data_IF_141919778900
#
_entry.id   IF_141919778900
#
_cell.length_a   1.000
_cell.length_b   1.000
_cell.length_c   1.000
_cell.angle_alpha   90.00
_cell.angle_beta   90.00
_cell.angle_gamma   90.00
#
_symmetry.space_group_name_H-M   'P 1'
#
loop_
_entity.id
_entity.type
_entity.pdbx_description
1 polymer ?
#
# COMPACT_ATOMS: atom_id res chain seq x y z
N UNK A 1 43.86 -23.19 10.19
CA UNK A 1 42.97 -22.85 10.46
C UNK A 1 42.50 -23.12 11.67
N UNK A 2 42.09 -21.82 12.60
CA UNK A 2 41.76 -22.61 13.89
C UNK A 2 40.50 -23.59 14.13
N UNK A 3 40.25 -23.99 14.96
CA UNK A 3 38.81 -25.14 14.84
C UNK A 3 37.51 -24.11 15.12
N UNK A 4 38.08 -22.65 15.94
CA UNK A 4 37.01 -21.71 16.63
C UNK A 4 36.92 -20.69 15.24
N UNK A 5 37.93 -20.86 14.27
CA UNK A 5 37.49 -19.89 13.08
C UNK A 5 36.40 -20.61 12.00
N UNK A 6 36.71 -21.97 12.03
CA UNK A 6 35.90 -22.96 11.22
C UNK A 6 34.62 -22.59 11.75
N UNK A 7 34.72 -22.50 13.47
CA UNK A 7 33.04 -22.58 13.87
C UNK A 7 32.13 -21.67 13.64
N UNK A 8 33.13 -20.30 14.05
CA UNK A 8 32.49 -19.32 13.41
C UNK A 8 32.25 -19.36 12.03
N UNK A 9 32.48 -19.29 10.98
CA UNK A 9 32.71 -19.34 9.78
C UNK A 9 31.37 -20.25 9.34
N UNK A 10 30.86 -21.50 10.15
CA UNK A 10 29.96 -22.67 10.33
C UNK A 10 28.74 -21.98 10.66
N UNK A 11 28.79 -21.18 11.60
CA UNK A 11 27.46 -20.23 12.17
C UNK A 11 27.08 -19.21 11.35
N UNK A 12 27.74 -18.55 10.53
CA UNK A 12 27.85 -17.15 9.49
C UNK A 12 27.43 -18.02 8.47
N UNK A 13 27.61 -18.90 7.52
CA UNK A 13 27.29 -19.43 6.39
C UNK A 13 26.00 -20.36 6.99
N UNK A 14 26.07 -20.73 8.10
CA UNK A 14 23.99 -21.54 8.47
C UNK A 14 23.30 -20.32 8.99
N UNK A 15 24.06 -18.82 9.05
CA UNK A 15 22.59 -18.00 9.31
C UNK A 15 22.43 -17.25 8.26
N UNK A 16 23.45 -17.28 7.22
CA UNK A 16 22.93 -16.99 5.45
C UNK A 16 22.22 -18.13 4.73
N UNK A 17 21.02 -18.25 5.61
CA UNK A 17 20.24 -19.03 5.09
C UNK A 17 19.17 -17.74 4.19
N UNK A 18 19.10 -17.12 2.96
CA UNK A 18 18.79 -16.47 2.48
C UNK A 18 17.40 -15.78 2.88
N UNK A 19 17.91 -14.20 3.15
CA UNK A 19 16.52 -13.58 3.32
C UNK A 19 15.95 -13.28 1.79
N UNK A 20 14.61 -14.17 2.07
CA UNK A 20 13.30 -13.54 1.15
C UNK A 20 12.84 -12.69 1.34
N UNK A 21 12.58 -12.14 0.56
CA UNK A 21 11.43 -10.91 0.61
C UNK A 21 10.24 -11.34 -0.34
N UNK A 22 9.24 -11.08 -0.12
CA UNK A 22 7.98 -11.22 -1.15
C UNK A 22 7.57 -9.68 -1.67
N UNK A 23 8.08 -10.32 -2.89
CA UNK A 23 8.49 -9.42 -4.22
C UNK A 23 6.46 -9.18 -3.91
N UNK A 24 4.94 -8.40 -4.48
CA UNK A 24 4.20 -8.57 -4.64
C UNK A 24 3.64 -6.82 -4.98
N UNK A 25 2.61 -6.83 -6.52
CA UNK A 25 2.35 -6.12 -7.29
C UNK A 25 0.74 -5.64 -7.25
N UNK A 26 0.23 -4.87 -6.88
CA UNK A 26 -1.27 -4.60 -7.04
C UNK A 26 -1.56 -3.29 -8.21
N UNK A 27 -2.98 -4.08 -8.46
CA UNK A 27 -3.23 -2.81 -9.73
C UNK A 27 -4.64 -2.08 -8.78
N UNK A 28 -4.63 -0.84 -8.79
CA UNK A 28 -6.17 0.11 -8.06
C UNK A 28 -6.22 0.25 -9.01
N UNK A 29 -7.83 0.54 -9.10
CA UNK A 29 -8.49 1.64 -9.73
C UNK A 29 -9.92 2.25 -8.71
N UNK A 30 -10.37 3.46 -9.35
CA UNK A 30 -11.53 4.02 -8.81
C UNK A 30 -12.13 4.99 -9.17
N UNK A 31 -12.79 5.91 -8.38
CA UNK A 31 -13.66 7.26 -8.95
C UNK A 31 -13.41 7.84 -7.68
N UNK A 32 -13.25 8.65 -7.30
CA UNK A 32 -13.65 10.11 -6.82
C UNK A 32 -14.37 11.11 -6.93
N UNK A 33 -15.51 11.18 -6.04
CA UNK A 33 -16.48 12.11 -6.14
C UNK A 33 -16.48 13.34 -4.81
N UNK A 34 -16.38 14.44 -5.23
CA UNK A 34 -16.78 15.67 -4.69
C UNK A 34 -18.39 16.21 -4.67
N UNK A 35 -19.18 16.02 -3.92
CA UNK A 35 -20.56 16.02 -4.41
C UNK A 35 -21.40 17.56 -4.42
N UNK A 36 -20.45 18.10 -3.56
CA UNK A 36 -20.69 20.02 -3.35
C UNK A 36 -19.78 21.01 -4.63
N UNK A 37 -18.79 20.14 -4.51
CA UNK A 37 -18.24 20.66 -5.75
C UNK A 37 -17.26 19.95 -6.65
N UNK A 38 -17.76 19.44 -7.79
CA UNK A 38 -17.31 18.09 -8.56
C UNK A 38 -16.00 18.74 -9.22
N UNK A 39 -15.80 20.11 -8.98
CA UNK A 39 -14.85 20.91 -9.95
C UNK A 39 -13.03 20.20 -9.00
N UNK A 40 -13.64 19.80 -8.17
CA UNK A 40 -12.14 19.24 -7.22
C UNK A 40 -11.94 17.87 -7.20
N UNK A 41 -12.98 17.69 -8.44
CA UNK A 41 -12.36 15.57 -8.47
C UNK A 41 -11.35 15.74 -9.64
N UNK A 42 -10.79 16.76 -10.12
CA UNK A 42 -9.83 16.34 -10.94
C UNK A 42 -8.51 16.89 -10.20
N UNK A 43 -7.59 16.22 -11.13
CA UNK A 43 -6.24 16.50 -10.30
C UNK A 43 -5.80 16.20 -8.81
N UNK A 44 -6.54 15.67 -8.02
CA UNK A 44 -6.28 14.94 -7.24
C UNK A 44 -5.16 13.60 -7.27
N UNK A 45 -4.30 13.93 -6.57
CA UNK A 45 -3.29 13.30 -6.01
C UNK A 45 -3.15 12.14 -5.22
N UNK A 46 -3.22 10.95 -5.91
CA UNK A 46 -3.38 9.05 -5.48
C UNK A 46 -2.04 8.77 -5.40
N UNK A 47 -1.80 8.37 -3.69
CA UNK A 47 -0.82 7.46 -3.57
C UNK A 47 -0.96 6.12 -2.85
N UNK A 48 -0.14 5.27 -3.74
CA UNK A 48 -0.17 3.62 -3.18
C UNK A 48 1.13 3.80 -2.35
N UNK A 49 1.07 3.21 -0.67
CA UNK A 49 1.61 2.90 -0.04
C UNK A 49 1.54 1.71 0.26
N UNK A 50 3.08 0.91 0.70
CA UNK A 50 2.95 -0.33 1.30
C UNK A 50 2.93 0.10 3.27
N UNK A 51 2.56 -0.43 3.97
CA UNK A 51 2.76 0.10 5.22
C UNK A 51 3.55 -1.25 5.98
N UNK A 52 4.88 -0.48 6.52
CA UNK A 52 5.81 -1.26 6.97
C UNK A 52 5.68 -2.25 7.97
N UNK A 53 5.74 -2.96 8.22
CA UNK A 53 4.86 -4.03 9.83
C UNK A 53 5.66 -3.29 11.51
N UNK A 54 4.75 -3.67 12.18
CA UNK A 54 4.92 -3.31 13.38
C UNK A 54 6.70 -3.96 13.98
N UNK A 55 7.50 -3.06 13.93
CA UNK A 55 8.66 -3.10 14.80
C UNK A 55 9.49 -1.81 14.88
N UNK A 56 10.40 -1.63 15.55
CA UNK A 56 11.53 -0.47 15.77
C UNK A 56 11.95 0.45 14.45
N UNK A 57 11.89 -1.01 13.58
CA UNK A 57 12.35 -0.69 12.44
C UNK A 57 11.38 0.83 11.71
N UNK A 58 9.96 1.11 12.00
CA UNK A 58 9.27 1.93 11.74
C UNK A 58 9.64 3.55 11.37
N UNK A 59 10.55 3.49 12.73
CA UNK A 59 11.39 4.81 12.78
C UNK A 59 12.42 5.10 11.54
N UNK A 60 13.19 4.37 11.04
CA UNK A 60 14.19 3.82 10.37
C UNK A 60 13.84 3.53 9.08
N UNK A 61 12.34 3.42 8.31
CA UNK A 61 11.66 2.66 7.31
C UNK A 61 10.20 3.30 7.57
N UNK A 62 10.05 4.20 6.54
CA UNK A 62 8.82 4.99 6.35
C UNK A 62 8.14 4.00 5.70
N UNK A 63 6.73 4.16 5.60
CA UNK A 63 5.58 3.31 4.41
C UNK A 63 6.42 3.67 3.65
N UNK A 64 6.70 3.17 2.55
CA UNK A 64 7.13 2.88 1.59
C UNK A 64 6.11 3.06 0.24
N UNK A 65 6.67 4.70 -0.57
CA UNK A 65 5.58 4.40 -1.66
C UNK A 65 5.40 3.57 -2.72
N UNK A 66 4.27 3.18 -2.56
CA UNK A 66 4.43 2.03 -3.91
C UNK A 66 4.27 2.65 -5.75
N UNK A 67 3.39 3.65 -5.44
CA UNK A 67 2.97 4.70 -6.59
C UNK A 67 2.20 5.55 -6.62
N UNK A 68 2.54 6.44 -7.54
CA UNK A 68 1.56 7.75 -7.89
C UNK A 68 0.73 7.84 -8.60
N UNK A 69 -0.57 8.65 -8.97
CA UNK A 69 -1.45 8.93 -10.10
C UNK A 69 -2.20 9.94 -9.47
N UNK A 70 -2.41 10.53 -10.97
CA UNK A 70 -3.78 11.54 -10.38
C UNK A 70 -4.92 11.17 -11.06
N UNK A 71 -6.25 11.79 -10.69
CA UNK A 71 -7.62 11.71 -11.10
C UNK A 71 -7.53 12.58 -12.21
N UNK A 72 -8.38 11.72 -13.03
CA UNK A 72 -9.01 13.24 -14.51
C UNK A 72 -9.90 13.71 -14.22
N UNK A 73 -11.00 14.18 -15.44
CA UNK A 73 -11.75 15.22 -15.17
C UNK A 73 -12.88 14.48 -14.61
N UNK A 74 -13.60 13.22 -14.72
CA UNK A 74 -14.51 12.24 -14.18
C UNK A 74 -13.88 12.23 -12.58
N UNK A 75 -13.10 12.16 -12.24
CA UNK A 75 -12.21 11.27 -11.03
C UNK A 75 -12.07 10.33 -10.79
N UNK A 76 -12.16 9.58 -12.58
CA UNK A 76 -10.86 8.24 -12.01
C UNK A 76 -9.89 8.45 -12.13
N UNK A 77 -8.95 7.35 -11.40
CA UNK A 77 -7.75 6.98 -11.55
C UNK A 77 -7.66 5.77 -11.60
N UNK A 78 -6.49 5.45 -12.18
CA UNK A 78 -5.41 3.84 -11.93
C UNK A 78 -4.32 4.21 -11.85
N UNK A 79 -3.93 3.14 -10.90
CA UNK A 79 -2.86 3.27 -10.61
C UNK A 79 -2.12 1.51 -10.44
N UNK A 80 -1.27 1.12 -10.59
CA UNK A 80 -0.21 -0.16 -10.32
C UNK A 80 1.28 0.29 -9.22
N UNK A 81 1.31 -0.44 -8.80
CA UNK A 81 2.87 -0.51 -7.86
C UNK A 81 3.09 -1.84 -7.16
N UNK A 82 4.24 -2.07 -6.45
CA UNK A 82 4.89 -2.95 -6.18
C UNK A 82 5.87 -2.44 -4.95
N UNK A 83 5.54 -3.48 -3.78
CA UNK A 83 6.12 -3.24 -2.60
C UNK A 83 7.48 -4.71 -2.50
N UNK A 84 8.43 -4.15 -1.48
CA UNK A 84 9.36 -5.81 -1.13
C UNK A 84 9.69 -5.83 0.22
N UNK A 85 9.13 -6.55 1.08
CA UNK A 85 8.90 -6.92 2.38
C UNK A 85 9.68 -7.87 2.30
N UNK A 86 10.40 -7.97 3.54
CA UNK A 86 11.39 -8.86 4.14
C UNK A 86 10.74 -9.68 4.85
N UNK A 87 10.62 -11.43 4.59
CA UNK A 87 10.62 -12.31 5.33
C UNK A 87 11.55 -12.29 6.70
N UNK A 88 10.91 -11.57 8.24
CA UNK A 88 11.73 -11.32 9.46
C UNK A 88 11.63 -12.52 10.01
N UNK A 89 10.75 -13.44 9.80
CA UNK A 89 10.56 -15.20 10.47
C UNK A 89 10.80 -16.24 9.27
N UNK A 90 12.07 -17.16 9.29
CA UNK A 90 11.82 -17.86 7.84
C UNK A 90 10.60 -18.75 7.97
N UNK A 91 10.38 -18.96 6.64
CA UNK A 91 9.38 -19.75 6.47
C UNK A 91 7.71 -19.07 6.82
N UNK A 92 7.93 -17.81 6.91
CA UNK A 92 6.22 -16.73 7.04
C UNK A 92 6.47 -15.79 5.93
N UNK A 93 5.91 -15.79 4.66
CA UNK A 93 5.79 -14.28 3.82
C UNK A 93 5.38 -13.37 4.61
N UNK A 94 6.16 -12.52 4.62
CA UNK A 94 5.92 -11.13 4.88
C UNK A 94 5.01 -10.32 3.25
N UNK A 95 3.89 -10.37 3.40
CA UNK A 95 3.85 -9.79 2.07
C UNK A 95 3.29 -7.90 2.56
N UNK A 96 3.35 -7.13 1.15
CA UNK A 96 2.88 -5.81 1.32
C UNK A 96 1.92 -5.98 1.73
N UNK A 97 1.23 -4.64 2.73
CA UNK A 97 -0.02 -4.27 3.44
C UNK A 97 -0.46 -2.92 2.82
N UNK A 98 -0.69 -2.95 1.39
CA UNK A 98 -0.84 -2.15 0.11
C UNK A 98 -2.20 -1.21 1.23
N UNK A 99 -2.28 0.13 1.19
CA UNK A 99 -3.16 1.44 1.37
C UNK A 99 -3.07 2.46 0.41
N UNK A 100 -4.22 2.96 0.30
CA UNK A 100 -4.52 4.29 -0.65
C UNK A 100 -4.50 5.38 0.27
N UNK A 101 -3.58 6.79 -0.33
CA UNK A 101 -3.56 8.09 0.08
C UNK A 101 -4.53 8.81 -0.56
N UNK A 102 -5.64 9.85 -0.70
CA UNK A 102 -5.84 10.42 -1.17
C UNK A 102 -5.50 12.42 -0.58
N UNK A 103 -5.29 12.82 -1.73
CA UNK A 103 -4.53 14.33 -1.26
C UNK A 103 -5.66 15.16 -2.07
N UNK A 104 -6.91 15.72 -1.11
CA UNK A 104 -8.08 16.60 -1.67
C UNK A 104 -8.09 17.92 -1.34
N UNK A 105 -9.04 18.45 -2.39
CA UNK A 105 -9.53 20.15 -1.63
C UNK A 105 -10.83 20.31 -1.45
N UNK A 106 -11.64 19.20 -1.67
CA UNK A 106 -12.94 18.69 -1.69
C UNK A 106 -13.25 19.73 -0.36
N UNK A 107 -13.11 19.65 1.21
CA UNK A 107 -13.43 19.97 2.37
C UNK A 107 -12.69 21.53 2.21
N UNK A 108 -11.63 21.44 2.02
CA UNK A 108 -10.40 22.43 2.66
C UNK A 108 -9.92 23.19 1.53
N UNK A 109 -9.64 24.72 1.35
CA UNK A 109 -8.76 24.94 0.11
C UNK A 109 -7.56 24.94 0.78
N UNK A 110 -6.79 24.46 1.85
CA UNK A 110 -5.65 23.96 2.64
C UNK A 110 -5.44 22.57 1.85
N UNK A 111 -6.17 22.45 1.37
CA UNK A 111 -5.99 20.05 1.19
C UNK A 111 -6.23 19.29 2.44
N UNK A 112 -6.87 18.64 1.93
CA UNK A 112 -7.01 17.40 3.33
C UNK A 112 -7.21 15.73 2.97
N UNK A 113 -6.61 15.07 3.78
CA UNK A 113 -5.90 13.99 3.20
C UNK A 113 -7.04 12.60 3.94
N UNK A 114 -7.18 11.91 3.00
CA UNK A 114 -8.13 10.57 3.04
C UNK A 114 -7.28 9.22 3.33
N UNK A 115 -7.18 8.68 4.22
CA UNK A 115 -6.45 7.30 4.43
C UNK A 115 -7.06 6.40 4.36
N UNK A 116 -7.23 5.37 3.59
CA UNK A 116 -8.27 4.21 3.24
C UNK A 116 -7.88 2.96 4.02
N UNK A 117 -8.54 1.98 4.24
CA UNK A 117 -8.17 1.02 4.67
C UNK A 117 -6.91 -0.08 4.04
N UNK A 118 -6.58 -0.48 4.55
CA UNK A 118 -5.45 -1.80 3.48
C UNK A 118 -6.09 -2.99 2.64
N UNK A 119 -5.78 -3.08 2.34
CA UNK A 119 -6.44 -4.10 1.29
C UNK A 119 -5.13 -5.45 1.02
N UNK A 120 -6.03 -6.89 0.38
CA UNK A 120 -5.33 -7.86 0.64
C UNK A 120 -5.41 -8.30 -1.04
N UNK A 121 -5.34 -7.66 -1.98
CA UNK A 121 -5.49 -8.13 -3.64
C UNK A 121 -4.15 -7.55 -4.24
N UNK A 122 -4.18 -8.75 -4.96
CA UNK A 122 -2.69 -8.62 -5.69
C UNK A 122 -2.71 -8.90 -6.83
N UNK A 123 -1.40 -8.34 -7.96
CA UNK A 123 -1.59 -9.15 -9.71
C UNK A 123 -1.97 -10.67 -9.43
N UNK A 124 -2.70 -11.15 -10.43
CA UNK A 124 -3.28 -11.06 -11.53
C UNK A 124 -4.87 -10.09 -11.24
N UNK A 125 -5.68 -9.89 -9.63
CA UNK A 125 -6.36 -9.09 -9.67
C UNK A 125 -6.29 -7.54 -9.36
N UNK A 126 -7.36 -7.27 -9.67
CA UNK A 126 -7.31 -5.65 -9.97
C UNK A 126 -8.67 -5.43 -8.79
N UNK A 127 -7.69 -4.64 -7.59
CA UNK A 127 -8.57 -3.77 -6.38
C UNK A 127 -9.30 -2.47 -6.74
N UNK A 128 -10.76 -2.49 -6.82
CA UNK A 128 -11.78 -2.06 -7.37
C UNK A 128 -11.75 -1.32 -6.25
N UNK A 129 -11.45 -0.07 -5.58
CA UNK A 129 -12.80 0.93 -4.95
C UNK A 129 -13.70 1.39 -4.97
N UNK A 130 -14.62 1.52 -6.00
CA UNK A 130 -15.39 2.09 -6.27
C UNK A 130 -15.51 3.58 -6.35
N UNK A 131 -16.41 4.00 -5.94
CA UNK A 131 -16.86 5.47 -5.79
C UNK A 131 -16.46 5.83 -4.00
N UNK A 132 -15.23 6.73 -4.09
CA UNK A 132 -15.15 7.33 -3.06
C UNK A 132 -15.53 8.52 -2.60
N UNK A 133 -16.26 9.37 -1.82
CA UNK A 133 -17.12 9.95 -1.43
C UNK A 133 -16.23 11.13 -0.89
N UNK A 134 -15.57 12.48 -1.11
CA UNK A 134 -14.47 13.24 -0.40
C UNK A 134 -15.09 13.73 0.32
N UNK A 135 -16.39 14.17 0.46
CA UNK A 135 -17.13 15.20 1.50
C UNK A 135 -17.16 14.59 2.90
N UNK A 136 -17.03 13.57 3.04
CA UNK A 136 -17.19 12.94 4.55
C UNK A 136 -15.61 13.39 5.59
N UNK A 137 -15.98 13.71 6.27
CA UNK A 137 -14.47 13.97 7.26
C UNK A 137 -13.80 12.82 7.92
N UNK A 138 -14.21 11.42 7.35
CA UNK A 138 -13.75 10.00 7.87
C UNK A 138 -13.38 9.19 7.16
N UNK A 139 -12.05 8.68 7.14
CA UNK A 139 -11.65 7.23 6.91
C UNK A 139 -13.07 6.06 7.10
N UNK A 140 -13.78 6.08 5.91
CA UNK A 140 -14.99 5.16 5.82
C UNK A 140 -13.98 3.52 5.44
N UNK A 141 -14.67 2.55 6.33
CA UNK A 141 -14.22 1.44 5.77
C UNK A 141 -15.32 0.96 4.62
N UNK A 142 -14.17 0.04 3.71
CA UNK A 142 -14.47 0.18 2.34
C UNK A 142 -16.08 -0.47 2.36
N UNK A 143 -16.45 -0.05 0.97
CA UNK A 143 -18.11 -0.60 0.87
C UNK A 143 -17.81 -2.22 0.09
N UNK A 144 -18.06 -2.80 1.23
CA UNK A 144 -18.30 -4.68 0.53
C UNK A 144 -17.26 -5.07 -0.84
N UNK A 145 -15.92 -5.21 -0.19
CA UNK A 145 -16.15 -5.55 -1.30
C UNK A 145 -17.01 -7.31 -1.75
N UNK A 146 -17.55 -7.31 -2.97
CA UNK A 146 -18.28 -8.52 -2.83
C UNK A 146 -17.24 -9.80 -3.15
N UNK A 147 -17.25 -10.34 -1.91
CA UNK A 147 -16.61 -11.93 -1.92
C UNK A 147 -17.53 -12.73 -3.11
N UNK A 148 -17.40 -12.40 -4.26
CA UNK A 148 -17.49 -13.44 -5.04
C UNK A 148 -16.74 -14.90 -5.14
N UNK A 149 -17.34 -15.80 -4.37
CA UNK A 149 -16.91 -17.16 -3.92
C UNK A 149 -17.23 -18.04 -5.29
N UNK A 150 -16.34 -17.92 -5.92
CA UNK A 150 -16.70 -18.72 -7.16
C UNK A 150 -15.42 -19.56 -7.57
#
# INVERSE_FOLDING_TARGET
MDNIFVAFVLVIAIMSRSTLAAHKCVWVRGFVKCLKDPSKQLNIEIRLYDRDGISLAQIIDPDDLMGVTFTDEDGMFQLDGCGDDFDWIPGIPNNPEPYVKIMHYCNSDKGDVLILPEFKVFVPETYDLGVVELDTSTSSNPPNATMDLS
#
